data_IF_408551164154
#
_entry.id   IF_408551164154
#
_cell.length_a   1.000
_cell.length_b   1.000
_cell.length_c   1.000
_cell.angle_alpha   90.00
_cell.angle_beta   90.00
_cell.angle_gamma   90.00
#
_symmetry.space_group_name_H-M   'P 1'
#
loop_
_entity.id
_entity.type
_entity.pdbx_description
1 polymer ?
#
# COMPACT_ATOMS: atom_id res chain seq x y z
N UNK A 1 14.93 -15.84 7.66
CA UNK A 1 13.56 -16.16 7.93
C UNK A 1 12.61 -14.25 8.54
N UNK A 2 12.41 -13.90 7.12
CA UNK A 2 11.76 -12.44 7.24
C UNK A 2 10.53 -12.91 8.14
N UNK A 3 9.97 -12.18 9.46
CA UNK A 3 9.04 -12.08 9.88
C UNK A 3 7.81 -11.40 8.89
N UNK A 4 7.06 -11.35 8.18
CA UNK A 4 6.21 -10.75 7.90
C UNK A 4 4.95 -10.76 9.08
N UNK A 5 5.04 -9.45 8.91
CA UNK A 5 3.52 -8.80 10.06
C UNK A 5 2.49 -9.18 9.40
N UNK A 6 1.43 -9.29 10.39
CA UNK A 6 0.03 -9.71 9.66
C UNK A 6 -0.11 -8.88 8.52
N UNK A 7 -0.20 -7.74 8.42
CA UNK A 7 -0.80 -6.96 7.76
C UNK A 7 0.03 -7.42 5.91
N UNK A 8 1.87 -7.50 6.24
CA UNK A 8 2.12 -8.16 4.90
C UNK A 8 1.92 -9.60 4.83
N UNK A 9 1.91 -10.36 5.33
CA UNK A 9 1.20 -11.41 4.94
C UNK A 9 -0.48 -11.64 4.36
N UNK A 10 -1.17 -10.45 5.11
CA UNK A 10 -2.77 -10.49 3.92
C UNK A 10 -2.68 -9.54 2.76
N UNK A 11 -1.66 -9.10 2.90
CA UNK A 11 -1.54 -8.71 1.45
C UNK A 11 -0.69 -9.05 0.48
N UNK A 12 0.05 -10.39 0.65
CA UNK A 12 1.13 -11.60 0.17
C UNK A 12 -0.21 -12.20 -0.72
N UNK A 13 -1.15 -12.62 0.71
CA UNK A 13 -2.17 -13.29 0.17
C UNK A 13 -3.18 -12.75 -0.44
N UNK A 14 -2.76 -11.37 -1.32
CA UNK A 14 -4.31 -10.53 -1.82
C UNK A 14 -4.03 -10.51 -3.48
N UNK A 15 -4.53 -11.81 -4.35
CA UNK A 15 -4.39 -11.79 -5.26
C UNK A 15 -5.16 -10.86 -6.64
N UNK A 16 -6.52 -10.15 -5.80
CA UNK A 16 -7.36 -9.50 -6.10
C UNK A 16 -7.04 -8.18 -5.87
N UNK A 17 -6.31 -7.82 -4.84
CA UNK A 17 -6.51 -6.35 -4.91
C UNK A 17 -7.71 -5.89 -3.50
N UNK A 18 -8.52 -6.78 -3.46
CA UNK A 18 -9.95 -6.25 -2.56
C UNK A 18 -9.44 -6.29 -0.81
N UNK A 19 -8.36 -6.98 -0.66
CA UNK A 19 -7.88 -6.50 0.71
C UNK A 19 -7.32 -5.15 0.99
N UNK A 20 -5.97 -4.80 -0.01
CA UNK A 20 -5.84 -3.36 -0.46
C UNK A 20 -6.75 -2.70 -0.55
N UNK A 21 -7.89 -2.72 -1.03
CA UNK A 21 -8.95 -1.93 -1.26
C UNK A 21 -9.81 -1.34 -0.29
N UNK A 22 -10.05 -2.46 0.44
CA UNK A 22 -10.71 -2.78 2.07
C UNK A 22 -9.83 -1.56 3.26
N UNK A 23 -8.03 -2.46 3.27
CA UNK A 23 -7.72 -1.07 3.78
C UNK A 23 -7.30 0.60 3.73
N UNK A 24 -7.58 1.05 2.36
CA UNK A 24 -7.42 1.99 2.07
C UNK A 24 -8.79 2.66 2.56
N UNK A 25 -10.08 2.15 1.70
CA UNK A 25 -11.49 2.60 2.47
C UNK A 25 -11.30 2.99 3.80
N UNK A 26 -10.71 2.10 4.69
CA UNK A 26 -10.88 1.69 6.01
C UNK A 26 -9.99 3.27 6.58
N UNK A 27 -9.13 3.46 6.15
CA UNK A 27 -7.93 4.37 6.23
C UNK A 27 -8.86 5.83 6.07
N UNK A 28 -9.38 5.88 4.93
CA UNK A 28 -10.44 7.17 4.15
C UNK A 28 -11.26 7.60 4.87
N UNK A 29 -12.27 6.36 5.72
CA UNK A 29 -13.40 6.40 6.62
C UNK A 29 -12.67 7.09 8.06
N UNK A 30 -11.57 6.92 8.57
CA UNK A 30 -10.73 6.63 10.16
C UNK A 30 -10.58 8.37 10.00
N UNK A 31 -10.08 8.80 8.34
CA UNK A 31 -9.63 10.33 8.29
C UNK A 31 -10.90 11.16 8.17
N UNK A 32 -11.94 10.85 7.56
CA UNK A 32 -13.13 11.72 7.92
C UNK A 32 -13.66 12.08 8.65
N UNK A 33 -13.68 11.14 9.91
CA UNK A 33 -14.02 10.93 10.94
C UNK A 33 -13.12 11.80 12.20
N UNK A 34 -11.89 12.23 11.92
CA UNK A 34 -11.25 13.42 12.66
C UNK A 34 -11.46 14.48 11.89
N UNK A 35 -12.53 15.38 11.73
CA UNK A 35 -12.46 16.66 11.25
C UNK A 35 -11.82 17.81 11.96
N UNK A 36 -11.89 18.01 13.50
CA UNK A 36 -11.12 18.69 13.98
C UNK A 36 -9.57 18.53 14.59
N UNK A 37 -8.88 17.51 13.29
CA UNK A 37 -7.12 17.58 13.58
C UNK A 37 -6.80 17.30 12.27
N UNK A 38 -7.59 17.96 11.25
CA UNK A 38 -7.53 17.38 9.58
C UNK A 38 -5.65 16.95 8.94
N UNK A 39 -4.89 17.55 9.63
CA UNK A 39 -3.66 17.47 8.41
C UNK A 39 -2.61 16.00 9.12
N UNK A 40 -2.65 16.45 10.63
CA UNK A 40 -1.92 15.52 10.89
C UNK A 40 -2.39 13.61 10.50
N UNK A 41 -3.72 13.79 11.06
CA UNK A 41 -4.75 12.57 10.55
C UNK A 41 -4.30 12.11 9.10
N UNK A 42 -4.74 13.30 8.02
CA UNK A 42 -4.59 12.84 6.88
C UNK A 42 -3.69 12.27 6.07
N UNK A 43 -2.51 12.94 6.92
CA UNK A 43 -1.35 12.76 6.23
C UNK A 43 -0.61 11.32 6.89
N UNK A 44 -0.93 11.19 8.10
CA UNK A 44 -0.96 9.81 8.46
C UNK A 44 -1.66 8.57 7.67
N UNK A 45 -2.80 9.25 7.16
CA UNK A 45 -3.47 7.92 6.40
C UNK A 45 -3.05 8.13 4.84
N UNK A 46 -2.98 9.13 4.18
CA UNK A 46 -1.87 8.93 3.47
C UNK A 46 -0.75 8.39 3.28
N UNK A 47 0.39 8.52 4.25
CA UNK A 47 1.43 7.65 4.09
C UNK A 47 0.94 6.31 4.71
N UNK A 48 0.25 5.85 5.44
CA UNK A 48 -0.18 4.45 5.10
C UNK A 48 -0.68 3.63 4.35
N UNK A 49 -1.38 4.56 3.21
CA UNK A 49 -2.07 4.42 2.48
C UNK A 49 -0.60 3.79 1.04
N UNK A 50 0.17 4.98 1.05
CA UNK A 50 1.29 4.96 -0.12
C UNK A 50 2.05 3.28 0.51
N UNK A 51 2.20 3.17 1.60
CA UNK A 51 2.86 1.94 2.41
C UNK A 51 1.99 0.38 2.07
N UNK A 52 0.68 0.28 2.15
CA UNK A 52 0.40 -0.62 1.44
C UNK A 52 0.21 -1.03 0.04
N UNK A 53 -0.02 0.32 -0.87
CA UNK A 53 0.24 0.36 -2.28
C UNK A 53 1.35 -0.13 -2.70
N UNK A 54 2.68 0.17 -2.01
CA UNK A 54 4.18 -0.49 -2.60
C UNK A 54 4.29 -1.92 -2.20
N UNK A 55 3.56 -1.99 -0.57
CA UNK A 55 3.73 -3.53 -0.37
C UNK A 55 3.15 -4.38 -1.01
N UNK A 56 2.28 -4.24 -1.69
CA UNK A 56 1.09 -4.79 -2.52
C UNK A 56 1.88 -4.88 -4.06
N UNK A 57 2.10 -3.78 -5.00
CA UNK A 57 2.71 -3.75 -5.66
C UNK A 57 4.31 -4.83 -5.61
N UNK A 58 4.81 -4.68 -4.89
CA UNK A 58 6.23 -5.65 -4.79
C UNK A 58 5.73 -6.96 -4.43
N UNK A 59 4.61 -7.31 -3.54
CA UNK A 59 3.91 -8.99 -3.56
C UNK A 59 3.62 -9.11 -5.22
N UNK A 60 2.75 -8.62 -5.55
CA UNK A 60 1.58 -8.88 -7.19
C UNK A 60 2.19 -8.51 -8.04
N UNK A 61 3.85 -8.26 -8.46
CA UNK A 61 4.58 -7.84 -9.18
C UNK A 61 4.02 -6.66 -9.90
N UNK A 62 2.80 -5.68 -9.84
CA UNK A 62 2.43 -4.25 -10.79
C UNK A 62 4.29 -4.12 -10.59
N UNK A 63 4.79 -4.20 -12.27
CA UNK A 63 6.29 -4.06 -12.74
C UNK A 63 6.67 -2.78 -11.99
N UNK A 64 7.93 -3.53 -11.56
CA UNK A 64 8.93 -2.37 -11.08
C UNK A 64 9.44 -2.50 -12.20
N UNK A 65 9.15 -0.94 -12.38
CA UNK A 65 10.93 0.00 -13.63
C UNK A 65 11.50 -1.88 -13.77
N UNK A 66 11.42 -2.16 -14.83
CA UNK A 66 12.40 -2.70 -15.61
C UNK A 66 12.40 -1.74 -16.38
N UNK A 67 13.73 -1.37 -16.28
CA UNK A 67 14.79 -0.56 -17.05
C UNK A 67 14.76 -1.28 -18.26
N UNK A 68 14.47 -1.38 -19.19
CA UNK A 68 15.27 -2.11 -20.40
C UNK A 68 16.11 -1.98 -20.23
N UNK A 69 17.27 -2.70 -19.99
CA UNK A 69 18.30 -2.68 -20.56
C UNK A 69 18.45 -2.76 -22.19
N UNK A 70 18.99 -1.33 -22.37
CA UNK A 70 19.53 -1.43 -23.16
C UNK A 70 20.70 -1.97 -24.04
N UNK A 71 20.63 -2.74 -24.98
CA UNK A 71 21.75 -2.75 -25.32
C UNK A 71 22.96 -1.81 -25.62
N UNK A 72 24.18 -2.36 -25.56
CA UNK A 72 25.13 -1.41 -25.53
C UNK A 72 25.99 -1.60 -27.17
N UNK A 73 25.53 -0.32 -28.05
CA UNK A 73 26.03 -0.46 -29.02
C UNK A 73 27.34 0.53 -29.11
#
# INVERSE_FOLDING_TARGET
MVRLTSLEETLFADDTGEARDRLIAMLASVAARHENRPDAVRFAANAARDVIDTLWARYHGMSADRPQALPRG
#
